data_IF_727163859159
#
_entry.id   IF_727163859159
#
_cell.length_a   1.000
_cell.length_b   1.000
_cell.length_c   1.000
_cell.angle_alpha   90.00
_cell.angle_beta   90.00
_cell.angle_gamma   90.00
#
_symmetry.space_group_name_H-M   'P 1'
#
loop_
_entity.id
_entity.type
_entity.pdbx_description
1 polymer ?
#
# COMPACT_ATOMS: atom_id res chain seq x y z
N UNK A 1 -0.25 -12.96 -3.10
CA UNK A 1 -0.24 -14.11 -2.03
C UNK A 1 -1.60 -14.15 -1.86
N UNK A 2 -2.31 -15.64 -1.36
CA UNK A 2 -3.28 -16.06 -0.90
C UNK A 2 -4.08 -14.87 0.30
N UNK A 3 -2.94 -14.00 1.42
CA UNK A 3 -3.74 -13.67 2.30
C UNK A 3 -4.19 -12.23 1.46
N UNK A 4 -3.37 -11.36 0.81
CA UNK A 4 -3.41 -10.23 -0.34
C UNK A 4 -4.65 -10.35 -1.00
N UNK A 5 -4.75 -11.66 -1.51
CA UNK A 5 -6.25 -11.97 -2.40
C UNK A 5 -7.27 -11.55 -1.74
N UNK A 6 -7.37 -12.20 -0.17
CA UNK A 6 -8.43 -12.30 0.85
C UNK A 6 -8.77 -10.43 1.06
N UNK A 7 -7.77 -10.25 1.15
CA UNK A 7 -7.90 -8.34 1.92
C UNK A 7 -8.24 -8.15 0.53
N UNK A 8 -8.00 -7.87 -0.67
CA UNK A 8 -8.33 -7.52 -1.97
C UNK A 8 -10.49 -7.71 -1.84
N UNK A 9 -10.68 -8.33 -1.39
CA UNK A 9 -12.10 -9.13 -1.64
C UNK A 9 -12.44 -8.35 -0.46
N UNK A 10 -12.49 -8.45 0.46
CA UNK A 10 -12.16 -7.60 1.36
C UNK A 10 -12.58 -6.16 1.91
N UNK A 11 -11.70 -5.64 1.51
CA UNK A 11 -11.67 -3.95 0.75
C UNK A 11 -12.57 -3.69 -0.24
N UNK A 12 -12.81 -4.82 -0.93
CA UNK A 12 -13.82 -4.36 -2.21
C UNK A 12 -15.60 -4.42 -1.67
N UNK A 13 -15.69 -4.95 -0.75
CA UNK A 13 -16.65 -5.56 0.41
C UNK A 13 -17.63 -6.52 -0.30
N UNK A 14 -16.87 -7.77 -0.30
CA UNK A 14 -17.33 -9.22 -0.96
C UNK A 14 -17.53 -9.84 0.65
N UNK A 15 -18.38 -10.55 0.62
CA UNK A 15 -19.00 -11.77 1.11
C UNK A 15 -17.89 -12.71 1.27
N UNK A 16 -17.25 -13.02 2.06
CA UNK A 16 -16.36 -14.19 1.94
C UNK A 16 -16.85 -15.23 2.38
N UNK A 17 -18.21 -15.98 3.02
CA UNK A 17 -18.74 -16.44 3.35
C UNK A 17 -18.98 -17.24 1.54
N UNK A 18 -18.87 -16.65 0.43
CA UNK A 18 -19.58 -17.08 -0.39
C UNK A 18 -18.17 -17.80 -1.62
N UNK A 19 -16.61 -17.88 -0.62
CA UNK A 19 -15.59 -18.07 -1.23
C UNK A 19 -14.77 -19.36 -0.43
N UNK A 20 -14.45 -20.04 -0.83
CA UNK A 20 -13.77 -21.20 -0.25
C UNK A 20 -11.77 -20.70 -0.44
N UNK A 21 -11.71 -20.38 0.96
CA UNK A 21 -9.87 -19.95 1.38
C UNK A 21 -9.54 -20.81 2.26
N UNK A 22 -8.34 -20.63 2.20
CA UNK A 22 -7.68 -21.40 3.42
C UNK A 22 -7.60 -21.18 4.93
N UNK A 23 -8.52 -22.09 5.93
CA UNK A 23 -9.08 -21.63 6.93
C UNK A 23 -7.82 -21.26 8.15
N UNK A 24 -6.83 -21.70 7.57
CA UNK A 24 -5.28 -21.07 8.45
C UNK A 24 -5.39 -19.27 8.50
N UNK A 25 -5.69 -19.26 7.28
CA UNK A 25 -6.02 -17.43 7.37
C UNK A 25 -7.03 -16.31 8.16
N UNK A 26 -7.84 -17.76 8.75
CA UNK A 26 -8.77 -16.90 9.19
C UNK A 26 -8.73 -16.17 10.44
N UNK A 27 -7.26 -16.17 10.97
CA UNK A 27 -6.94 -14.96 12.25
C UNK A 27 -6.74 -13.66 11.17
N UNK A 28 -5.82 -14.24 9.84
CA UNK A 28 -5.72 -12.89 9.62
C UNK A 28 -6.71 -11.87 8.99
N UNK A 29 -7.90 -13.03 8.39
CA UNK A 29 -9.40 -11.89 8.64
C UNK A 29 -10.05 -11.24 9.21
N UNK A 30 -9.83 -11.90 10.30
CA UNK A 30 -10.25 -10.92 11.90
C UNK A 30 -9.22 -10.11 12.13
N UNK A 31 -8.01 -10.11 12.17
CA UNK A 31 -7.62 -8.57 12.10
C UNK A 31 -7.78 -7.77 11.19
N UNK A 32 -7.55 -8.21 10.35
CA UNK A 32 -8.20 -7.31 9.01
C UNK A 32 -9.13 -6.45 9.29
N UNK A 33 -10.63 -6.99 9.88
CA UNK A 33 -11.63 -6.53 10.19
C UNK A 33 -11.46 -5.58 11.37
N UNK A 34 -10.96 -6.38 12.51
CA UNK A 34 -10.79 -5.35 13.54
C UNK A 34 -9.97 -3.79 12.70
N UNK A 35 -8.66 -4.11 12.49
CA UNK A 35 -8.06 -3.02 11.56
C UNK A 35 -9.08 -1.83 10.76
N UNK A 36 -9.99 -2.14 10.09
CA UNK A 36 -10.86 -1.68 9.01
C UNK A 36 -11.76 -1.12 9.99
N UNK A 37 -12.52 -1.68 11.08
CA UNK A 37 -13.21 -1.09 12.13
C UNK A 37 -12.65 -0.33 13.39
N UNK A 38 -11.74 -0.18 13.72
CA UNK A 38 -10.84 0.24 14.68
C UNK A 38 -10.35 2.15 13.92
N UNK A 39 -9.91 2.23 13.03
CA UNK A 39 -9.47 2.86 12.27
C UNK A 39 -10.75 3.64 11.34
N UNK A 40 -11.66 2.81 11.60
CA UNK A 40 -12.94 3.09 10.69
C UNK A 40 -12.69 3.71 9.23
N UNK A 41 -12.17 2.63 8.68
CA UNK A 41 -11.20 2.40 6.96
C UNK A 41 -12.01 2.55 6.27
N UNK A 42 -12.19 3.93 5.37
CA UNK A 42 -13.17 3.51 3.79
C UNK A 42 -12.32 2.93 2.63
N UNK A 43 -12.51 2.03 2.47
CA UNK A 43 -11.95 1.67 1.56
C UNK A 43 -11.77 2.24 -0.30
N UNK A 44 -11.11 2.88 -1.15
CA UNK A 44 -11.52 3.83 -2.17
C UNK A 44 -10.92 2.88 -3.26
N UNK A 45 -9.90 2.44 -2.93
CA UNK A 45 -9.23 1.49 -4.33
C UNK A 45 -8.57 0.10 -4.07
N UNK A 46 -8.62 -1.06 -4.52
CA UNK A 46 -7.50 -2.20 -4.13
C UNK A 46 -7.09 -2.63 -5.27
N UNK A 47 -6.13 -3.25 -5.09
CA UNK A 47 -4.98 -3.88 -6.09
C UNK A 47 -5.10 -2.84 -7.16
N UNK A 48 -5.02 -1.71 -7.18
CA UNK A 48 -4.71 -0.97 -8.30
C UNK A 48 -3.22 -0.47 -8.84
N UNK A 49 -3.25 -0.76 -10.03
CA UNK A 49 -2.10 -0.77 -11.15
C UNK A 49 -2.12 0.91 -11.05
N UNK A 50 -0.64 1.27 -10.96
CA UNK A 50 -0.02 2.38 -11.75
C UNK A 50 1.20 2.42 -12.52
N UNK A 51 1.32 3.78 -13.60
CA UNK A 51 2.29 3.51 -13.81
C UNK A 51 3.06 5.19 -14.65
N UNK A 52 4.36 4.91 -14.38
CA UNK A 52 5.22 6.20 -14.80
C UNK A 52 5.28 6.22 -15.99
N UNK A 53 4.87 6.53 -16.73
CA UNK A 53 5.50 6.99 -18.17
C UNK A 53 6.97 7.58 -18.31
N UNK A 54 7.20 8.81 -17.78
CA UNK A 54 8.31 9.38 -17.51
C UNK A 54 9.31 8.67 -17.11
N UNK A 55 9.26 7.97 -16.02
CA UNK A 55 10.17 7.48 -15.33
C UNK A 55 10.15 6.09 -14.95
N UNK A 56 9.37 5.29 -16.45
CA UNK A 56 9.89 3.59 -16.41
C UNK A 56 9.32 2.94 -15.37
N UNK A 57 8.39 3.17 -14.88
CA UNK A 57 8.00 2.37 -13.44
C UNK A 57 6.55 2.11 -13.20
N UNK A 58 6.28 0.86 -12.59
CA UNK A 58 5.02 0.93 -12.64
C UNK A 58 4.94 -0.13 -11.04
N UNK A 59 3.78 0.13 -10.81
CA UNK A 59 3.21 -0.66 -9.27
C UNK A 59 2.31 -0.96 -9.21
N UNK A 60 1.48 -1.98 -8.13
CA UNK A 60 0.51 -2.10 -7.95
C UNK A 60 0.15 -2.16 -6.13
N UNK A 61 -0.70 -0.78 -6.25
CA UNK A 61 -1.08 -0.30 -4.64
C UNK A 61 -1.80 -1.23 -4.11
N UNK A 62 -1.85 -1.96 -3.19
CA UNK A 62 -2.81 -3.22 -1.92
C UNK A 62 -4.02 -2.53 -2.10
N UNK A 63 -4.15 -1.38 -1.36
CA UNK A 63 -5.24 -0.43 -1.07
C UNK A 63 -4.75 0.96 -1.04
N UNK A 64 -5.88 1.74 -1.13
CA UNK A 64 -6.46 3.41 -1.11
C UNK A 64 -7.44 3.46 -0.64
N UNK A 65 -7.20 4.34 1.20
CA UNK A 65 -8.07 4.42 2.09
C UNK A 65 -8.12 5.33 2.46
N UNK A 66 -9.11 5.81 3.21
CA UNK A 66 -9.64 7.35 4.20
C UNK A 66 -9.73 6.84 5.39
N UNK A 67 -8.84 7.37 6.19
CA UNK A 67 -8.74 7.00 7.89
C UNK A 67 -8.84 8.65 8.27
N UNK A 68 -10.39 8.58 8.84
CA UNK A 68 -10.95 10.22 9.06
C UNK A 68 -9.91 11.41 8.34
N UNK A 69 -11.37 10.84 7.27
CA UNK A 69 -10.98 12.16 6.51
C UNK A 69 -9.73 12.52 5.56
N UNK A 70 -8.15 11.59 5.97
CA UNK A 70 -7.64 12.03 5.26
C UNK A 70 -7.14 10.33 4.56
N UNK A 71 -6.49 11.01 2.85
CA UNK A 71 -6.52 9.92 2.09
C UNK A 71 -4.77 8.80 2.82
N UNK A 72 -4.97 7.67 2.58
CA UNK A 72 -3.32 6.77 3.00
C UNK A 72 -3.44 5.62 1.87
N UNK A 73 -2.18 5.60 1.23
CA UNK A 73 -1.96 4.25 0.36
C UNK A 73 -1.67 3.26 1.62
N UNK A 74 -2.23 2.38 1.57
CA UNK A 74 -1.97 0.90 2.20
C UNK A 74 -1.02 -0.20 1.72
N UNK A 75 0.26 -0.63 1.75
CA UNK A 75 0.33 -2.10 1.82
C UNK A 75 0.98 -3.32 2.92
N UNK A 76 0.08 -3.79 2.59
CA UNK A 76 -0.24 -4.95 3.38
C UNK A 76 1.27 -5.67 3.62
N UNK A 77 1.62 -5.88 4.25
CA UNK A 77 3.21 -6.83 4.71
C UNK A 77 2.98 -7.60 6.08
N UNK A 78 4.08 -8.71 5.99
CA UNK A 78 4.06 -10.14 6.53
C UNK A 78 5.24 -9.75 7.40
N UNK A 79 5.95 -9.11 7.25
CA UNK A 79 6.85 -8.64 7.99
C UNK A 79 7.59 -7.59 7.17
N UNK A 80 8.76 -6.13 8.33
CA UNK A 80 8.97 -5.18 7.44
C UNK A 80 10.32 -5.36 6.67
N UNK A 81 10.46 -4.52 5.76
CA UNK A 81 10.89 -4.26 5.04
C UNK A 81 12.27 -3.15 4.96
N UNK A 82 13.47 -3.04 4.65
CA UNK A 82 14.74 -1.57 4.40
C UNK A 82 13.64 -1.41 2.87
N UNK A 83 13.24 -1.88 2.06
CA UNK A 83 12.49 -1.26 0.93
C UNK A 83 11.00 -0.26 1.11
N UNK A 84 10.57 -0.86 1.75
CA UNK A 84 9.00 -0.06 2.18
C UNK A 84 8.82 1.14 2.62
N UNK A 85 9.94 2.02 2.75
CA UNK A 85 9.86 3.37 2.54
C UNK A 85 9.82 4.12 1.21
N UNK A 86 10.85 3.38 0.58
CA UNK A 86 11.29 3.84 -0.98
C UNK A 86 9.65 3.59 -1.81
N UNK A 87 9.37 2.30 -1.32
CA UNK A 87 8.36 1.47 -2.67
C UNK A 87 6.97 2.73 -2.18
N UNK A 88 6.38 2.56 -0.82
CA UNK A 88 5.71 3.70 -1.07
C UNK A 88 5.37 5.15 -1.23
N UNK A 89 6.86 5.66 -1.04
CA UNK A 89 6.42 6.81 -1.68
C UNK A 89 6.41 6.97 -3.41
N UNK A 90 7.04 6.02 -4.06
CA UNK A 90 7.01 5.67 -5.20
C UNK A 90 5.77 5.47 -5.56
N UNK A 91 4.71 4.81 -4.87
CA UNK A 91 3.37 4.71 -4.82
C UNK A 91 2.39 5.77 -4.68
N UNK A 92 2.93 6.81 -3.84
CA UNK A 92 2.22 8.21 -3.65
C UNK A 92 2.15 8.94 -4.79
N UNK A 93 3.81 9.14 -5.52
CA UNK A 93 4.10 9.75 -6.53
C UNK A 93 3.02 9.16 -7.61
N UNK A 94 2.83 8.08 -8.18
CA UNK A 94 2.29 6.93 -8.94
C UNK A 94 0.90 7.76 -8.90
N UNK A 95 0.08 7.52 -7.76
CA UNK A 95 -1.34 7.56 -7.18
C UNK A 95 -1.62 9.14 -7.55
N UNK A 96 -1.16 10.16 -7.40
CA UNK A 96 -1.23 11.96 -7.30
C UNK A 96 -0.83 12.27 -9.13
N UNK A 97 0.03 11.38 -9.90
CA UNK A 97 -0.38 12.17 -11.25
C UNK A 97 -1.70 11.06 -11.90
N UNK A 98 -2.05 10.10 -11.40
CA UNK A 98 -3.29 9.67 -12.18
C UNK A 98 -4.15 10.08 -11.11
N UNK A 99 -4.52 10.86 -10.18
CA UNK A 99 -5.73 11.63 -9.60
C UNK A 99 -5.51 12.85 -8.94
N UNK A 100 -4.87 13.80 -9.59
CA UNK A 100 -4.58 15.43 -9.35
C UNK A 100 -5.17 15.97 -7.95
N UNK A 101 -6.58 15.56 -8.07
CA UNK A 101 -7.46 16.00 -6.99
C UNK A 101 -7.47 14.91 -5.95
N UNK A 102 -6.69 14.21 -5.99
CA UNK A 102 -6.96 12.95 -5.02
C UNK A 102 -5.54 13.08 -3.87
N UNK A 103 -4.88 13.99 -3.38
CA UNK A 103 -3.73 14.05 -2.80
C UNK A 103 -3.84 13.05 -1.88
N UNK A 104 -2.70 12.73 -1.21
CA UNK A 104 -2.41 11.41 -0.44
C UNK A 104 -1.89 12.44 1.18
N UNK A 105 -2.16 11.87 1.64
CA UNK A 105 -2.01 12.50 3.34
C UNK A 105 -0.66 11.56 3.79
N UNK A 106 -0.47 10.41 3.62
CA UNK A 106 0.23 9.44 3.82
C UNK A 106 0.52 8.36 3.65
N UNK A 107 1.38 7.54 4.16
CA UNK A 107 1.64 5.98 3.25
C UNK A 107 1.99 4.73 4.65
N UNK A 108 1.41 3.95 4.51
CA UNK A 108 2.05 2.86 5.12
C UNK A 108 1.75 1.53 4.81
N UNK A 109 2.91 0.71 5.63
CA UNK A 109 3.14 -0.32 5.70
C UNK A 109 2.10 -1.24 6.96
N UNK A 110 1.03 -2.15 6.54
CA UNK A 110 -0.12 -2.65 7.32
C UNK A 110 0.54 -4.13 7.69
N UNK A 111 1.16 -4.58 8.66
CA UNK A 111 1.25 -5.94 9.44
C UNK A 111 0.22 -6.56 9.48
N UNK A 112 -0.14 -7.69 8.66
CA UNK A 112 -1.47 -8.43 9.24
C UNK A 112 -0.88 -9.86 9.73
N UNK A 113 -1.46 -10.41 10.76
CA UNK A 113 -0.98 -12.11 11.59
C UNK A 113 -2.16 -12.61 11.73
N UNK A 114 -2.01 -13.85 11.92
CA UNK A 114 -3.30 -14.61 12.64
C UNK A 114 -3.48 -14.03 13.84
N UNK A 115 -2.71 -13.42 14.82
CA UNK A 115 -2.76 -12.83 16.18
C UNK A 115 -3.10 -11.79 16.11
N UNK A 116 -3.09 -10.62 15.10
CA UNK A 116 -3.76 -9.02 14.68
C UNK A 116 -3.13 -8.58 13.39
N UNK A 117 -2.86 -6.95 14.07
CA UNK A 117 -2.21 -5.87 13.09
C UNK A 117 -1.25 -4.90 13.87
N UNK A 118 -0.84 -4.53 12.54
CA UNK A 118 -0.17 -2.69 13.67
C UNK A 118 0.69 -2.02 11.97
N UNK A 119 1.12 -1.30 12.05
CA UNK A 119 1.32 -0.52 11.39
C UNK A 119 3.11 -0.87 11.43
N UNK A 120 3.70 -1.02 10.01
CA UNK A 120 4.97 -1.24 10.39
C UNK A 120 5.70 0.12 9.90
N UNK A 121 5.75 0.29 8.97
CA UNK A 121 6.01 1.94 8.33
C UNK A 121 4.86 2.43 8.45
N UNK A 122 4.96 3.61 9.06
CA UNK A 122 3.81 5.10 8.86
C UNK A 122 4.41 6.35 8.39
N UNK A 123 4.18 7.03 7.54
CA UNK A 123 5.17 8.27 7.04
C UNK A 123 3.64 9.51 7.01
N UNK A 124 3.68 10.47 7.45
CA UNK A 124 2.95 11.83 7.18
C UNK A 124 3.84 12.67 5.90
N UNK A 125 3.40 13.27 5.23
CA UNK A 125 3.72 13.98 4.20
C UNK A 125 5.56 14.62 4.61
N UNK A 126 5.87 14.49 5.74
CA UNK A 126 7.66 15.82 6.41
C UNK A 126 7.88 14.05 5.94
N UNK A 127 7.68 12.73 6.72
CA UNK A 127 8.87 11.30 6.17
C UNK A 127 8.49 11.24 5.04
N UNK A 128 7.53 11.49 4.21
CA UNK A 128 7.71 11.20 2.92
C UNK A 128 8.87 11.82 1.93
N UNK A 129 8.94 12.85 2.10
CA UNK A 129 9.77 13.95 0.91
C UNK A 129 11.13 13.34 1.03
N UNK A 130 11.32 12.83 2.16
CA UNK A 130 12.49 11.94 2.38
C UNK A 130 12.68 10.84 2.05
N UNK A 131 11.88 9.87 1.48
CA UNK A 131 11.57 8.43 1.03
C UNK A 131 11.33 9.05 -0.41
N UNK A 132 10.68 9.78 -1.03
CA UNK A 132 10.89 10.01 -2.03
C UNK A 132 11.99 10.69 -3.15
N UNK A 133 13.04 11.41 -2.02
CA UNK A 133 14.68 11.99 -2.41
C UNK A 133 15.44 10.61 -2.60
N UNK A 134 15.24 9.80 -1.64
CA UNK A 134 16.21 8.37 -1.92
C UNK A 134 15.76 7.38 -3.10
N UNK A 135 14.03 7.53 -3.19
CA UNK A 135 13.74 7.24 -4.52
C UNK A 135 14.08 7.62 -5.93
N UNK A 136 13.59 8.87 -5.60
CA UNK A 136 14.65 9.75 -7.63
C UNK A 136 16.16 9.59 -7.35
N UNK A 137 16.82 9.10 -6.10
CA UNK A 137 18.45 9.15 -6.47
C UNK A 137 18.51 7.49 -7.13
N UNK A 138 17.90 6.53 -6.42
CA UNK A 138 17.97 5.57 -7.00
C UNK A 138 17.73 5.40 -8.26
N UNK A 139 16.31 6.02 -8.36
CA UNK A 139 15.82 5.51 -9.99
C UNK A 139 17.22 6.91 -10.97
N UNK A 140 17.32 7.81 -10.26
CA UNK A 140 18.51 8.45 -11.49
C UNK A 140 19.91 7.30 -11.52
N UNK A 141 20.10 6.65 -10.48
CA UNK A 141 21.43 5.84 -10.69
C UNK A 141 21.13 4.35 -11.48
N UNK A 142 19.85 4.02 -11.70
CA UNK A 142 19.28 3.30 -11.98
C UNK A 142 19.39 3.29 -13.94
N UNK A 143 18.66 4.60 -13.94
CA UNK A 143 18.67 5.06 -15.51
C UNK A 143 19.84 5.28 -15.87
N UNK A 144 21.11 5.71 -15.21
CA UNK A 144 22.33 5.79 -15.56
C UNK A 144 22.97 4.51 -16.26
N UNK A 145 23.04 3.42 -15.36
CA UNK A 145 23.44 1.90 -15.71
C UNK A 145 22.68 1.74 -16.91
N UNK A 146 21.63 1.77 -17.10
CA UNK A 146 20.42 1.18 -18.25
C UNK A 146 21.58 1.98 -19.64
N UNK A 147 21.68 3.44 -19.42
CA UNK A 147 22.57 4.28 -20.71
C UNK A 147 23.25 3.63 -20.84
N UNK A 148 24.83 3.13 -20.30
CA UNK A 148 25.59 2.43 -20.91
C UNK A 148 26.65 3.66 -19.92
N UNK A 149 26.01 4.89 -19.16
CA UNK A 149 26.80 5.90 -18.98
C UNK A 149 27.81 5.79 -17.34
#
# INVERSE_FOLDING_TARGET
SAAHELYALLGAGEDLGLYDYDQRLTGNVAAWLDWHSRERVEVEAVEKQMCHRGSCYAGTVDAVVMIRGKRWIIDYKASPSARDELQLAAYKELWELDNPAGKIHGVASLQITADGWKYGAKYERVGLLTARSKWNAVLAVYRMLESGM
#
